data_IF_564253829870
#
_entry.id   IF_564253829870
#
_cell.length_a   1.000
_cell.length_b   1.000
_cell.length_c   1.000
_cell.angle_alpha   90.00
_cell.angle_beta   90.00
_cell.angle_gamma   90.00
#
_symmetry.space_group_name_H-M   'P 1'
#
loop_
_entity.id
_entity.type
_entity.pdbx_description
1 polymer ?
#
# COMPACT_ATOMS: atom_id res chain seq x y z
N UNK A 1 -4.95 3.43 20.69
CA UNK A 1 -4.10 3.55 19.19
C UNK A 1 -5.36 3.65 18.10
N UNK A 2 -5.59 4.66 17.85
CA UNK A 2 -6.38 5.10 16.45
C UNK A 2 -6.10 3.90 15.53
N UNK A 3 -8.00 3.67 15.15
CA UNK A 3 -8.35 2.62 13.84
C UNK A 3 -7.97 3.41 12.40
N UNK A 4 -7.79 4.53 12.20
CA UNK A 4 -7.72 5.32 10.88
C UNK A 4 -5.75 4.73 10.51
N UNK A 5 -5.05 5.12 11.78
CA UNK A 5 -3.67 4.44 11.34
C UNK A 5 -3.80 2.92 11.31
N UNK A 6 -4.38 1.97 11.62
CA UNK A 6 -4.25 1.01 11.76
C UNK A 6 -4.45 0.57 10.05
N UNK A 7 -5.50 1.09 9.44
CA UNK A 7 -6.33 0.92 8.14
C UNK A 7 -4.99 1.85 7.30
N UNK A 8 -4.95 2.91 7.17
CA UNK A 8 -3.36 3.32 6.57
C UNK A 8 -2.52 2.45 6.54
N UNK A 9 -1.97 1.68 7.06
CA UNK A 9 -0.87 1.08 7.52
C UNK A 9 -1.01 -0.33 6.66
N UNK A 10 -2.53 -0.62 6.74
CA UNK A 10 -2.69 -1.77 6.20
C UNK A 10 -3.04 -1.33 4.51
N UNK A 11 -3.30 -0.47 4.06
CA UNK A 11 -3.36 -0.20 3.02
C UNK A 11 -1.71 0.08 1.96
N UNK A 12 -0.79 0.61 2.72
CA UNK A 12 0.01 1.04 2.74
C UNK A 12 1.04 -0.90 2.36
N UNK A 13 0.76 -1.20 3.16
CA UNK A 13 1.61 -3.04 2.96
C UNK A 13 1.17 -3.55 1.79
N UNK A 14 -0.29 -3.46 1.55
CA UNK A 14 -1.05 -4.07 0.42
C UNK A 14 -0.44 -3.24 -0.70
N UNK A 15 -0.59 -2.01 -1.22
CA UNK A 15 -0.08 -1.29 -1.79
C UNK A 15 1.70 -1.94 -2.63
N UNK A 16 2.65 -2.02 -1.11
CA UNK A 16 4.21 -2.55 -1.04
C UNK A 16 3.80 -3.96 -1.77
N UNK A 17 2.86 -4.94 -1.51
CA UNK A 17 3.06 -6.72 -1.62
C UNK A 17 2.93 -6.31 -3.23
N UNK A 18 1.74 -5.50 -3.61
CA UNK A 18 1.40 -5.21 -5.13
C UNK A 18 2.59 -5.16 -5.89
N UNK A 19 2.95 -3.92 -5.28
CA UNK A 19 4.24 -3.65 -6.12
C UNK A 19 5.04 -4.65 -6.45
N UNK A 20 5.52 -5.63 -5.39
CA UNK A 20 6.70 -6.77 -5.26
C UNK A 20 5.94 -8.12 -6.19
N UNK A 21 4.64 -7.84 -6.24
CA UNK A 21 4.46 -9.42 -6.74
C UNK A 21 4.78 -9.51 -7.65
N UNK A 22 4.98 -11.05 -8.07
CA UNK A 22 5.24 -11.36 -9.81
C UNK A 22 4.00 -12.05 -10.46
N UNK A 23 4.26 -11.61 -11.93
CA UNK A 23 2.79 -12.32 -12.72
C UNK A 23 3.07 -13.41 -12.76
N UNK A 24 4.38 -14.33 -13.11
CA UNK A 24 4.52 -16.01 -13.03
C UNK A 24 3.31 -16.82 -12.31
N UNK A 25 2.71 -16.65 -11.54
CA UNK A 25 1.85 -17.20 -10.54
C UNK A 25 0.95 -17.31 -11.38
N UNK A 26 0.31 -15.98 -11.93
CA UNK A 26 -0.68 -16.00 -13.12
C UNK A 26 -0.61 -16.28 -14.56
N UNK A 27 0.65 -16.53 -14.72
CA UNK A 27 1.15 -17.77 -15.71
C UNK A 27 0.72 -18.94 -15.51
N UNK A 28 1.48 -19.40 -14.29
CA UNK A 28 1.23 -20.68 -13.81
C UNK A 28 0.09 -21.88 -13.70
N UNK A 29 -1.24 -20.07 -13.52
CA UNK A 29 -2.59 -20.39 -13.49
C UNK A 29 -2.82 -21.05 -14.81
N UNK A 30 -2.70 -20.05 -15.52
CA UNK A 30 -2.80 -20.48 -17.41
C UNK A 30 -3.00 -21.62 -17.66
N UNK A 31 -1.95 -22.81 -17.12
CA UNK A 31 -1.28 -23.56 -17.53
C UNK A 31 -1.84 -25.38 -16.45
N UNK A 32 -2.28 -24.77 -15.18
CA UNK A 32 -2.89 -25.37 -14.12
C UNK A 32 -4.20 -26.13 -14.97
N UNK A 33 -3.87 -27.58 -14.63
CA UNK A 33 -4.74 -28.43 -15.00
C UNK A 33 -6.14 -28.33 -13.44
N UNK A 34 -7.53 -28.88 -14.49
CA UNK A 34 -8.43 -28.76 -12.99
C UNK A 34 -8.11 -29.93 -11.93
N UNK A 35 -7.64 -30.36 -12.46
CA UNK A 35 -7.33 -32.11 -11.19
C UNK A 35 -5.98 -31.73 -10.69
N UNK A 36 -5.26 -30.14 -11.04
CA UNK A 36 -4.57 -29.63 -9.88
C UNK A 36 -4.86 -28.72 -8.98
N UNK A 37 -5.93 -28.73 -8.41
CA UNK A 37 -6.59 -27.86 -7.34
C UNK A 37 -6.06 -27.58 -6.21
N UNK A 38 -4.57 -28.71 -5.40
CA UNK A 38 -4.01 -28.36 -4.54
C UNK A 38 -3.04 -27.40 -4.52
N UNK A 39 -2.72 -27.33 -5.55
CA UNK A 39 -1.20 -25.96 -6.65
C UNK A 39 -1.91 -25.13 -6.40
N UNK A 40 -3.13 -24.47 -6.54
CA UNK A 40 -4.02 -23.30 -6.69
C UNK A 40 -3.79 -22.36 -5.54
N UNK A 41 -3.99 -23.41 -3.99
CA UNK A 41 -3.52 -22.90 -3.14
C UNK A 41 -2.46 -22.22 -2.75
N UNK A 42 -1.07 -22.68 -3.41
CA UNK A 42 0.27 -22.03 -3.63
C UNK A 42 0.76 -20.64 -4.13
N UNK A 43 -0.27 -20.80 -5.12
CA UNK A 43 -0.27 -19.09 -6.06
C UNK A 43 0.02 -18.14 -5.38
N UNK A 44 0.89 -17.27 -5.52
CA UNK A 44 0.66 -15.72 -5.49
C UNK A 44 0.14 -15.23 -6.17
N UNK A 45 -1.02 -14.86 -6.38
CA UNK A 45 -2.45 -14.38 -7.26
C UNK A 45 -2.35 -12.78 -6.89
N UNK A 46 -1.85 -12.33 -6.26
CA UNK A 46 -1.60 -10.71 -5.93
C UNK A 46 -2.25 -9.88 -7.00
N UNK A 47 -1.32 -9.77 -8.36
CA UNK A 47 -1.30 -9.16 -9.30
C UNK A 47 -2.58 -9.40 -10.01
N UNK A 48 -3.43 -10.67 -9.72
CA UNK A 48 -3.90 -11.11 -10.62
C UNK A 48 -5.37 -10.10 -10.61
N UNK A 49 -6.21 -9.84 -11.69
CA UNK A 49 -7.46 -8.75 -11.41
C UNK A 49 -8.44 -9.60 -12.47
N UNK A 50 -7.78 -10.13 -13.26
CA UNK A 50 -9.27 -10.84 -14.15
C UNK A 50 -8.67 -12.43 -14.95
N UNK A 51 -9.17 -13.09 -14.40
CA UNK A 51 -8.64 -14.77 -15.22
C UNK A 51 -10.15 -15.24 -16.19
N UNK A 52 -9.20 -15.52 -17.36
CA UNK A 52 -10.60 -16.09 -18.42
C UNK A 52 -10.36 -17.63 -18.92
N UNK A 53 -10.26 -18.47 -18.87
CA UNK A 53 -10.24 -19.45 -20.03
C UNK A 53 -11.12 -20.04 -20.26
N UNK A 54 -11.14 -19.45 -21.63
CA UNK A 54 -12.23 -20.24 -22.52
C UNK A 54 -12.08 -21.98 -22.87
N UNK A 55 -13.53 -22.12 -23.57
CA UNK A 55 -13.49 -24.12 -23.98
C UNK A 55 -12.41 -24.12 -25.05
N UNK A 56 -12.13 -23.17 -25.88
CA UNK A 56 -11.04 -22.80 -26.83
C UNK A 56 -9.13 -23.40 -26.36
N UNK A 57 -9.58 -23.30 -24.59
CA UNK A 57 -8.45 -22.96 -24.29
C UNK A 57 -7.18 -22.01 -24.37
N UNK A 58 -8.02 -21.09 -24.86
CA UNK A 58 -7.45 -20.04 -24.59
C UNK A 58 -7.24 -18.96 -23.24
N UNK A 59 -6.60 -18.18 -22.52
CA UNK A 59 -6.40 -17.46 -21.39
C UNK A 59 -6.34 -16.41 -21.92
N UNK A 60 -6.95 -15.73 -21.06
CA UNK A 60 -7.05 -14.77 -20.62
C UNK A 60 -6.27 -13.95 -19.25
N UNK A 61 -5.31 -12.87 -19.52
CA UNK A 61 -5.14 -12.81 -17.70
C UNK A 61 -5.01 -11.47 -17.92
N UNK A 62 -5.35 -10.35 -17.04
CA UNK A 62 -5.24 -9.31 -16.77
C UNK A 62 -4.97 -8.49 -15.34
N UNK A 63 -3.62 -8.07 -15.00
CA UNK A 63 -2.88 -7.89 -14.21
C UNK A 63 -3.23 -6.56 -13.69
N UNK A 64 -3.34 -6.26 -12.32
CA UNK A 64 -3.23 -4.78 -11.09
C UNK A 64 -2.26 -3.98 -12.16
N UNK A 65 -2.25 -2.30 -12.21
CA UNK A 65 -1.50 -1.69 -12.57
C UNK A 65 -0.78 -1.25 -11.60
N UNK A 66 0.65 -1.24 -11.77
CA UNK A 66 1.62 -1.33 -10.99
C UNK A 66 2.03 0.05 -10.78
N UNK A 67 1.80 0.83 -11.69
CA UNK A 67 1.90 2.19 -12.02
C UNK A 67 0.99 3.54 -10.84
N UNK A 68 -0.29 2.86 -11.03
CA UNK A 68 -1.43 3.43 -10.53
C UNK A 68 -0.89 2.79 -8.92
N UNK A 69 -0.89 2.16 -8.83
CA UNK A 69 -0.62 1.38 -7.07
C UNK A 69 0.89 2.03 -6.77
N UNK A 70 2.09 2.28 -7.43
CA UNK A 70 2.94 3.07 -6.89
C UNK A 70 2.98 4.82 -6.36
N UNK A 71 1.89 5.44 -7.96
CA UNK A 71 1.42 6.70 -7.13
C UNK A 71 0.94 7.11 -6.02
N UNK A 72 -0.29 6.25 -5.86
CA UNK A 72 -1.00 5.80 -4.48
C UNK A 72 -0.04 5.53 -3.08
N UNK A 73 0.73 4.88 -3.72
CA UNK A 73 2.32 4.97 -2.01
C UNK A 73 3.07 6.43 -2.16
N UNK A 74 3.02 6.76 -3.02
CA UNK A 74 4.01 8.06 -3.06
C UNK A 74 2.81 9.06 -2.50
N UNK A 75 1.59 9.24 -3.11
CA UNK A 75 1.20 10.23 -2.24
C UNK A 75 0.58 10.08 -0.78
N UNK A 76 0.62 8.59 -0.30
CA UNK A 76 0.71 8.34 1.23
C UNK A 76 2.18 8.38 2.07
N UNK A 77 2.58 8.22 1.10
CA UNK A 77 4.26 8.59 1.48
C UNK A 77 4.33 10.22 1.90
N UNK A 78 4.41 11.41 1.11
CA UNK A 78 3.89 12.71 1.06
C UNK A 78 3.06 13.35 2.41
N UNK A 79 2.21 12.25 3.25
CA UNK A 79 1.05 12.89 3.92
C UNK A 79 1.95 12.32 5.70
N UNK A 80 2.76 12.91 5.74
CA UNK A 80 3.81 12.28 6.92
C UNK A 80 2.64 11.76 7.96
N UNK A 81 3.29 10.95 9.03
CA UNK A 81 2.73 9.85 10.49
C UNK A 81 2.15 11.05 11.10
N UNK A 82 2.66 12.22 11.27
CA UNK A 82 2.91 13.39 12.40
C UNK A 82 1.39 14.85 11.58
N UNK A 83 0.22 14.53 12.24
CA UNK A 83 -0.71 15.45 12.01
C UNK A 83 -0.19 16.97 12.42
N UNK A 84 0.68 16.66 12.48
CA UNK A 84 1.52 18.11 13.01
C UNK A 84 2.40 18.16 11.56
N UNK A 85 1.07 19.10 10.65
CA UNK A 85 2.16 19.97 9.53
C UNK A 85 3.52 20.50 9.97
N UNK A 86 4.24 20.71 9.21
CA UNK A 86 5.61 21.27 9.45
C UNK A 86 5.42 22.93 10.08
N UNK A 87 4.03 23.30 9.31
CA UNK A 87 3.55 24.22 10.05
C UNK A 87 3.05 24.08 12.03
N UNK A 88 2.42 23.53 11.87
CA UNK A 88 1.94 23.30 13.62
C UNK A 88 3.33 22.85 14.41
N UNK A 89 4.43 22.09 14.02
CA UNK A 89 5.56 21.85 14.85
C UNK A 89 6.06 22.88 14.64
N UNK A 90 5.88 24.13 13.71
CA UNK A 90 7.07 25.64 13.78
C UNK A 90 5.77 26.46 14.79
N UNK A 91 4.72 26.04 14.56
CA UNK A 91 3.91 26.74 15.54
C UNK A 91 4.02 26.78 17.01
N UNK A 92 4.25 25.02 17.36
CA UNK A 92 4.47 25.23 18.44
C UNK A 92 6.22 25.61 18.83
N UNK A 93 7.15 25.25 18.20
CA UNK A 93 8.29 26.04 18.48
C UNK A 93 7.81 27.90 18.40
N UNK A 94 7.56 28.09 18.38
CA UNK A 94 6.94 29.65 18.08
C UNK A 94 6.50 29.99 19.40
N UNK A 95 5.51 29.59 20.01
CA UNK A 95 4.83 29.74 21.50
C UNK A 95 6.10 29.50 22.51
N UNK A 96 6.72 28.03 22.31
CA UNK A 96 7.51 27.74 23.02
C UNK A 96 8.76 29.09 23.33
N UNK A 97 9.17 29.64 22.26
CA UNK A 97 10.28 30.47 22.23
C UNK A 97 9.30 31.85 22.65
N UNK A 98 8.33 32.09 23.15
CA UNK A 98 8.00 33.43 23.08
C UNK A 98 7.21 33.61 24.54
N UNK A 99 7.36 31.98 25.01
CA UNK A 99 7.01 31.90 26.82
C UNK A 99 8.21 32.61 27.52
N UNK A 100 9.35 33.03 27.26
CA UNK A 100 10.82 33.43 28.44
C UNK A 100 10.84 34.40 28.22
N UNK A 101 9.69 35.74 29.31
CA UNK A 101 10.21 36.25 29.24
C UNK A 101 9.46 36.89 30.92
N UNK A 102 9.02 35.97 31.56
CA UNK A 102 8.93 36.24 32.82
C UNK A 102 9.37 35.53 34.06
N UNK A 103 10.75 35.89 34.12
CA UNK A 103 11.21 35.52 35.56
C UNK A 103 12.66 36.36 35.83
N UNK A 104 12.95 37.62 35.70
CA UNK A 104 13.61 37.68 37.21
C UNK A 104 13.67 38.98 37.65
N UNK A 105 12.89 38.88 38.43
CA UNK A 105 12.73 39.95 39.42
C UNK A 105 14.21 40.54 40.55
N UNK A 106 14.79 41.44 40.32
CA UNK A 106 15.94 41.96 41.49
C UNK A 106 14.88 43.00 42.29
#
# INVERSE_FOLDING_TARGET
MDTGQRDRRAIVRQLRRMLRAKPNDAVKLAFLDKTEGAELGRLDLTLLSEFKRSSTGVVEIKLQDRIKAMELLERLAGQGEDGASGAEAFYQALEQSAGWEECDGT
#
